data_IF_200884314199
#
_entry.id   IF_200884314199
#
_cell.length_a   1.000
_cell.length_b   1.000
_cell.length_c   1.000
_cell.angle_alpha   90.00
_cell.angle_beta   90.00
_cell.angle_gamma   90.00
#
_symmetry.space_group_name_H-M   'P 1'
#
loop_
_entity.id
_entity.type
_entity.pdbx_description
1 polymer ?
#
# COMPACT_ATOMS: atom_id res chain seq x y z
N UNK A 1 -7.09 -9.04 3.90
CA UNK A 1 -5.83 -9.65 4.63
C UNK A 1 -4.78 -8.30 4.67
N UNK A 2 -3.61 -8.75 5.03
CA UNK A 2 -2.45 -7.83 5.78
C UNK A 2 -1.62 -8.73 5.23
N UNK A 3 -0.77 -7.46 4.53
CA UNK A 3 0.91 -8.31 4.33
C UNK A 3 1.90 -7.59 4.60
N UNK A 4 3.01 -7.74 4.92
CA UNK A 4 4.77 -6.48 4.87
C UNK A 4 5.51 -6.52 3.34
N UNK A 5 5.77 -5.55 3.35
CA UNK A 5 6.62 -4.88 2.12
C UNK A 5 8.18 -4.81 2.62
N UNK A 6 8.52 -4.42 1.94
CA UNK A 6 9.76 -3.74 2.11
C UNK A 6 10.63 -4.05 3.40
N UNK A 7 11.32 -5.48 2.78
CA UNK A 7 12.12 -5.81 4.08
C UNK A 7 13.25 -5.50 3.80
N UNK A 8 14.30 -5.00 4.94
CA UNK A 8 15.48 -4.15 5.28
C UNK A 8 16.57 -5.13 5.79
N UNK A 9 17.61 -5.49 5.28
CA UNK A 9 18.88 -5.63 5.81
C UNK A 9 18.32 -7.63 5.82
N UNK A 10 19.23 -8.29 7.10
CA UNK A 10 19.11 -9.83 7.27
C UNK A 10 18.24 -10.75 7.77
N UNK A 11 17.61 -9.57 8.68
CA UNK A 11 16.88 -10.17 9.88
C UNK A 11 15.31 -10.59 9.33
N UNK A 12 14.80 -10.76 9.95
CA UNK A 12 13.63 -11.51 9.43
C UNK A 12 12.44 -10.53 9.51
N UNK A 13 11.26 -10.35 8.54
CA UNK A 13 10.93 -9.80 8.45
C UNK A 13 9.35 -9.89 8.99
N UNK A 14 8.34 -8.89 9.75
CA UNK A 14 6.90 -9.30 9.41
C UNK A 14 6.45 -10.30 8.23
N UNK A 15 5.98 -11.19 8.60
CA UNK A 15 4.65 -12.12 7.88
C UNK A 15 3.48 -11.66 7.96
N UNK A 16 2.68 -12.19 6.47
CA UNK A 16 3.08 -13.01 5.46
C UNK A 16 4.01 -11.61 4.28
N UNK A 17 4.73 -11.97 3.78
CA UNK A 17 5.54 -10.83 2.75
C UNK A 17 4.61 -10.89 1.99
N UNK A 18 4.67 -9.25 1.03
CA UNK A 18 3.42 -9.09 0.02
C UNK A 18 3.50 -9.87 -1.04
N UNK A 19 4.98 -10.09 -1.65
CA UNK A 19 5.14 -10.04 -2.67
C UNK A 19 4.29 -12.05 -2.94
N UNK A 20 5.22 -12.76 -2.49
CA UNK A 20 4.07 -14.25 -2.51
C UNK A 20 2.67 -14.44 -2.23
N UNK A 21 2.58 -13.44 -1.17
CA UNK A 21 0.86 -13.15 -1.12
C UNK A 21 0.40 -12.76 -1.89
N UNK A 22 0.74 -11.56 -2.81
CA UNK A 22 0.01 -11.16 -4.38
C UNK A 22 0.74 -12.43 -5.36
N UNK A 23 1.54 -13.26 -5.82
CA UNK A 23 1.42 -14.04 -6.56
C UNK A 23 0.38 -15.43 -5.51
N UNK A 24 0.16 -15.55 -5.10
CA UNK A 24 -0.65 -16.88 -4.70
C UNK A 24 -1.97 -16.40 -4.73
N UNK A 25 -2.52 -15.20 -4.28
CA UNK A 25 -3.87 -14.34 -4.78
C UNK A 25 -4.07 -14.17 -6.47
N UNK A 26 -3.06 -13.86 -7.35
CA UNK A 26 -3.45 -14.05 -8.63
C UNK A 26 -3.50 -15.15 -9.21
N UNK A 27 -3.28 -16.37 -8.65
CA UNK A 27 -3.96 -17.62 -8.60
C UNK A 27 -5.41 -18.27 -8.72
N UNK A 28 -5.96 -17.25 -7.42
CA UNK A 28 -7.37 -17.60 -6.96
C UNK A 28 -8.49 -16.28 -7.02
N UNK A 29 -7.74 -15.30 -7.24
CA UNK A 29 -8.65 -13.82 -7.34
C UNK A 29 -8.39 -13.44 -8.29
N UNK A 30 -9.58 -12.88 -8.92
CA UNK A 30 -9.75 -12.22 -10.55
C UNK A 30 -9.56 -10.64 -10.21
N UNK A 31 -9.66 -10.21 -8.90
CA UNK A 31 -9.00 -8.78 -8.73
C UNK A 31 -8.07 -8.91 -7.31
N UNK A 32 -7.65 -7.67 -7.51
CA UNK A 32 -6.87 -7.34 -6.32
C UNK A 32 -6.56 -6.33 -6.36
N UNK A 33 -7.09 -5.15 -5.16
CA UNK A 33 -6.84 -3.98 -4.64
C UNK A 33 -5.89 -3.71 -3.65
N UNK A 34 -5.21 -2.99 -3.56
CA UNK A 34 -3.42 -3.03 -2.47
C UNK A 34 -3.80 -1.50 -2.46
N UNK A 35 -3.98 -1.28 -0.95
CA UNK A 35 -3.43 0.15 -0.44
C UNK A 35 -2.60 -0.27 0.88
N UNK A 36 -1.82 0.73 0.85
CA UNK A 36 -0.34 1.01 2.14
C UNK A 36 -0.66 2.16 3.06
N UNK A 37 -0.97 1.78 3.81
CA UNK A 37 -1.55 2.60 5.20
C UNK A 37 -0.38 3.19 6.16
N UNK A 38 0.18 2.51 5.64
CA UNK A 38 1.95 3.01 6.34
C UNK A 38 2.40 3.89 6.15
N UNK A 39 2.05 4.77 4.90
CA UNK A 39 2.68 5.89 3.69
C UNK A 39 1.15 6.73 3.72
N UNK A 40 1.44 7.99 4.24
CA UNK A 40 0.91 9.33 3.96
C UNK A 40 0.79 9.99 2.50
N UNK A 41 2.24 9.67 2.07
CA UNK A 41 2.37 10.14 0.52
C UNK A 41 2.78 8.92 -0.23
N UNK A 42 2.38 8.76 -1.47
CA UNK A 42 3.30 8.12 -2.28
C UNK A 42 4.97 8.00 -2.84
N UNK A 43 5.47 7.12 -2.77
CA UNK A 43 6.98 6.84 -2.76
C UNK A 43 7.28 5.97 -3.20
N UNK A 44 9.13 5.52 -3.41
CA UNK A 44 9.21 5.08 -4.51
C UNK A 44 8.77 3.04 -3.66
N UNK A 45 8.87 3.44 -2.64
CA UNK A 45 8.06 1.91 -2.12
C UNK A 45 6.86 1.71 -1.92
N UNK A 46 5.71 2.64 -2.66
CA UNK A 46 4.25 2.61 -3.04
C UNK A 46 4.06 2.48 -4.67
N UNK A 47 4.95 3.13 -5.30
CA UNK A 47 5.22 3.11 -6.83
C UNK A 47 5.47 2.81 -7.47
N UNK A 48 6.54 2.04 -7.35
CA UNK A 48 7.38 0.97 -8.09
C UNK A 48 7.27 0.15 -7.21
N UNK A 49 7.44 -0.69 -5.70
CA UNK A 49 7.68 -1.91 -5.75
C UNK A 49 5.97 -2.31 -5.70
N UNK A 50 4.89 -1.54 -5.02
CA UNK A 50 3.23 -2.18 -5.26
C UNK A 50 2.67 -1.22 -6.87
N UNK A 51 2.88 -0.50 -7.36
CA UNK A 51 2.19 -0.06 -8.25
C UNK A 51 3.12 -0.42 -9.70
N UNK A 52 3.80 -1.04 -9.49
CA UNK A 52 4.69 -1.43 -10.76
C UNK A 52 5.40 -2.88 -10.73
N UNK A 53 6.40 -3.19 -9.84
CA UNK A 53 6.77 -4.78 -9.64
C UNK A 53 5.55 -5.64 -8.93
N UNK A 54 4.89 -5.20 -7.68
CA UNK A 54 3.84 -6.08 -7.70
C UNK A 54 2.50 -6.59 -8.87
N UNK A 55 2.14 -5.17 -8.99
CA UNK A 55 1.42 -5.53 -10.33
C UNK A 55 1.62 -6.50 -11.66
N UNK A 56 2.94 -6.51 -12.10
CA UNK A 56 3.62 -7.26 -12.90
C UNK A 56 3.66 -9.05 -12.16
N UNK A 57 3.84 -8.88 -10.78
CA UNK A 57 4.03 -10.50 -10.46
C UNK A 57 2.70 -11.05 -10.43
N UNK A 58 1.75 -10.13 -9.81
CA UNK A 58 -0.17 -10.43 -10.25
C UNK A 58 -0.34 -10.94 -12.02
N UNK A 59 0.31 -9.75 -12.68
CA UNK A 59 -0.42 -10.09 -13.72
C UNK A 59 0.43 -11.27 -14.48
N UNK A 60 1.52 -11.79 -13.96
CA UNK A 60 1.86 -13.08 -14.17
C UNK A 60 1.20 -14.15 -14.40
N UNK A 61 0.69 -14.38 -12.92
CA UNK A 61 0.10 -15.34 -12.47
C UNK A 61 -1.90 -15.35 -13.12
N UNK A 62 -2.18 -13.89 -13.10
CA UNK A 62 -3.51 -13.95 -14.03
C UNK A 62 -3.35 -12.83 -14.99
N UNK A 63 -3.12 -12.74 -16.10
CA UNK A 63 -2.99 -12.55 -17.38
C UNK A 63 -4.40 -11.49 -17.84
N UNK A 64 -5.60 -12.01 -16.82
CA UNK A 64 -6.95 -11.56 -17.06
C UNK A 64 -7.45 -11.33 -16.00
N UNK A 65 -6.91 -11.17 -14.90
CA UNK A 65 -6.76 -10.41 -13.72
C UNK A 65 -7.06 -8.90 -13.62
N UNK A 66 -7.28 -8.00 -12.87
CA UNK A 66 -7.70 -6.71 -12.41
C UNK A 66 -6.38 -6.63 -10.82
N UNK A 67 -5.53 -5.87 -11.16
CA UNK A 67 -4.51 -5.51 -10.08
C UNK A 67 -4.77 -3.89 -9.95
N UNK A 68 -5.44 -3.60 -8.80
CA UNK A 68 -5.51 -1.61 -8.30
C UNK A 68 -4.46 -1.28 -7.08
N UNK A 69 -3.49 -0.48 -7.74
CA UNK A 69 -2.89 0.22 -6.70
C UNK A 69 -3.96 1.24 -5.86
N UNK A 70 -4.77 1.52 -4.89
CA UNK A 70 -5.42 2.81 -4.32
C UNK A 70 -4.13 3.70 -3.74
N UNK A 71 -3.83 4.73 -4.45
CA UNK A 71 -2.95 6.19 -4.08
C UNK A 71 -2.92 6.40 -2.19
N UNK A 72 -1.84 6.56 -1.95
CA UNK A 72 -1.86 7.35 -0.61
C UNK A 72 -2.18 8.50 -0.76
N UNK A 73 -2.44 9.17 0.22
CA UNK A 73 -3.45 10.71 0.79
C UNK A 73 -3.19 11.80 -0.08
N UNK A 74 -1.64 11.73 0.35
CA UNK A 74 -0.80 12.57 -0.45
C UNK A 74 -1.08 14.36 -0.08
N UNK A 75 -0.93 15.05 -0.66
CA UNK A 75 -1.43 16.16 -0.28
C UNK A 75 -3.26 16.73 -1.28
N UNK A 76 -3.94 15.94 -0.95
CA UNK A 76 -4.99 16.26 -1.62
C UNK A 76 -5.90 17.16 -0.78
N UNK A 77 -7.09 17.66 -1.19
CA UNK A 77 -8.51 18.87 -0.05
C UNK A 77 -8.32 17.80 0.79
N UNK A 78 -9.02 16.71 0.57
CA UNK A 78 -9.52 15.66 1.49
C UNK A 78 -8.20 15.02 2.57
N UNK A 79 -7.20 14.91 2.34
CA UNK A 79 -6.21 14.37 2.88
C UNK A 79 -5.87 15.83 3.90
N UNK A 80 -5.48 17.04 3.39
CA UNK A 80 -5.36 18.26 4.20
C UNK A 80 -6.15 18.47 5.66
N UNK A 81 -7.55 18.13 4.85
CA UNK A 81 -8.58 18.67 6.21
C UNK A 81 -8.97 17.52 7.22
N UNK A 82 -8.58 16.57 6.57
CA UNK A 82 -8.18 15.10 7.70
C UNK A 82 -7.30 15.95 8.75
N UNK A 83 -5.81 15.66 8.38
CA UNK A 83 -4.86 15.99 8.94
C UNK A 83 -5.05 17.56 10.00
N UNK A 84 -6.10 18.73 9.09
CA UNK A 84 -5.95 19.65 9.81
C UNK A 84 -7.21 19.12 11.08
N UNK A 85 -8.26 18.14 10.60
CA UNK A 85 -8.99 18.12 11.84
C UNK A 85 -8.23 17.14 13.11
N UNK A 86 -7.29 16.26 12.96
CA UNK A 86 -6.52 15.27 13.65
C UNK A 86 -5.95 16.69 14.59
N UNK A 87 -4.68 17.50 14.27
CA UNK A 87 -4.16 18.15 14.56
C UNK A 87 -4.77 19.41 15.62
N UNK A 88 -6.16 19.91 15.20
CA UNK A 88 -7.06 20.70 15.72
C UNK A 88 -7.31 20.24 17.40
N UNK A 89 -7.53 18.80 17.36
CA UNK A 89 -8.01 17.83 18.19
C UNK A 89 -6.80 18.21 19.08
N UNK A 90 -5.26 17.35 18.63
CA UNK A 90 -4.63 17.33 19.59
C UNK A 90 -3.78 18.28 20.23
N UNK A 91 -3.59 19.22 18.81
CA UNK A 91 -3.00 20.42 19.36
C UNK A 91 -4.34 21.38 20.08
N UNK A 92 -5.10 21.37 20.84
CA UNK A 92 -6.60 22.34 21.41
C UNK A 92 -5.64 22.80 22.66
N UNK A 93 -5.37 23.96 22.71
CA UNK A 93 -4.99 24.65 23.58
C UNK A 93 -3.70 25.11 23.14
N UNK A 94 -2.99 24.95 22.59
CA UNK A 94 -1.46 25.36 21.73
C UNK A 94 -1.90 26.12 20.72
N UNK A 95 -3.22 26.30 20.04
CA UNK A 95 -2.93 26.69 18.83
C UNK A 95 -4.59 27.91 19.15
#
# INVERSE_FOLDING_TARGET
>A
MVAFQSRFGREEWLTPYTLPTVQRLGKTCSRVDVICPGFAADCLETLEEIGDELRCAYQLENPDGAFHYIPALNDSDKAVAAYETILRRELGGWI
#
